data_IF_824643532658
#
_entry.id   IF_824643532658
#
_cell.length_a   1.000
_cell.length_b   1.000
_cell.length_c   1.000
_cell.angle_alpha   90.00
_cell.angle_beta   90.00
_cell.angle_gamma   90.00
#
_symmetry.space_group_name_H-M   'P 1'
#
loop_
_entity.id
_entity.type
_entity.pdbx_description
1 polymer ?
#
# COMPACT_ATOMS: atom_id res chain seq x y z
N UNK A 1 -16.59 -12.24 38.04
CA UNK A 1 -15.74 -10.98 37.39
C UNK A 1 -15.80 -11.75 35.83
N UNK A 2 -16.79 -10.73 35.39
CA UNK A 2 -16.65 -10.52 33.70
C UNK A 2 -15.39 -9.89 33.06
N UNK A 3 -14.37 -10.95 32.75
CA UNK A 3 -12.92 -10.24 32.34
C UNK A 3 -13.46 -9.78 30.66
N UNK A 4 -13.99 -8.12 30.54
CA UNK A 4 -13.80 -8.04 29.08
C UNK A 4 -12.32 -8.53 28.31
N UNK A 5 -13.08 -9.71 27.13
CA UNK A 5 -11.91 -9.60 26.24
C UNK A 5 -12.14 -8.12 25.78
N UNK A 6 -10.94 -7.58 26.24
CA UNK A 6 -10.53 -6.57 25.02
C UNK A 6 -10.28 -7.74 23.48
N UNK A 7 -11.18 -7.39 22.60
CA UNK A 7 -10.95 -7.95 21.06
C UNK A 7 -9.66 -6.90 20.77
N UNK A 8 -8.32 -8.03 21.38
CA UNK A 8 -7.57 -7.67 20.35
C UNK A 8 -7.81 -7.35 19.47
N UNK A 9 -7.37 -6.44 18.33
CA UNK A 9 -7.40 -6.31 16.95
C UNK A 9 -6.57 -7.06 16.60
N UNK A 10 -6.50 -8.68 15.85
CA UNK A 10 -5.25 -9.29 15.73
C UNK A 10 -4.46 -8.37 14.71
N UNK A 11 -3.39 -8.03 15.54
CA UNK A 11 -2.22 -6.87 14.30
C UNK A 11 -2.51 -7.90 13.05
N UNK A 12 -3.27 -7.76 12.17
CA UNK A 12 -2.93 -8.78 10.85
C UNK A 12 -1.78 -7.95 10.18
N UNK A 13 -0.35 -9.07 10.11
CA UNK A 13 0.60 -8.98 9.08
C UNK A 13 0.39 -8.16 8.35
N UNK A 14 1.39 -6.87 7.90
CA UNK A 14 0.74 -6.71 6.57
C UNK A 14 1.61 -7.24 5.92
N UNK A 15 0.68 -6.99 4.19
CA UNK A 15 0.88 -7.67 3.32
C UNK A 15 1.93 -6.39 2.20
N UNK A 16 2.80 -6.47 1.50
CA UNK A 16 3.45 -5.37 0.68
C UNK A 16 3.73 -6.53 -0.78
N UNK A 17 3.18 -5.84 -1.54
CA UNK A 17 2.93 -6.15 -2.89
C UNK A 17 4.41 -5.65 -3.94
N UNK A 18 5.50 -6.55 -4.43
CA UNK A 18 6.77 -6.02 -4.93
C UNK A 18 6.57 -6.30 -6.43
N UNK A 19 6.42 -5.35 -7.29
CA UNK A 19 6.03 -5.47 -8.64
C UNK A 19 7.59 -5.24 -9.67
N UNK A 20 8.16 -5.73 -10.06
CA UNK A 20 9.17 -5.83 -11.17
C UNK A 20 9.26 -7.10 -11.98
N UNK A 21 8.89 -6.48 -13.82
CA UNK A 21 9.84 -7.44 -14.48
C UNK A 21 11.12 -8.47 -14.33
N UNK A 22 11.99 -7.70 -13.58
CA UNK A 22 13.18 -8.73 -13.46
C UNK A 22 12.90 -9.26 -11.80
N UNK A 23 13.37 -10.59 -12.31
CA UNK A 23 13.22 -11.73 -11.07
C UNK A 23 14.31 -11.27 -10.08
N UNK A 24 15.74 -10.97 -10.63
CA UNK A 24 16.19 -10.36 -9.23
C UNK A 24 16.28 -8.99 -9.11
N UNK A 25 15.34 -8.31 -9.03
CA UNK A 25 14.95 -7.43 -8.62
C UNK A 25 14.04 -7.64 -7.35
N UNK A 26 12.91 -8.63 -8.11
CA UNK A 26 12.14 -9.03 -6.81
C UNK A 26 12.66 -9.55 -5.62
N UNK A 27 13.58 -10.57 -5.86
CA UNK A 27 14.14 -11.55 -4.80
C UNK A 27 15.14 -10.88 -4.34
N UNK A 28 15.64 -9.62 -4.93
CA UNK A 28 16.70 -8.86 -4.02
C UNK A 28 15.16 -7.99 -3.10
N UNK A 29 14.64 -7.29 -3.27
CA UNK A 29 13.52 -6.22 -2.54
C UNK A 29 13.16 -7.08 -1.69
N UNK A 30 12.55 -8.19 -1.60
CA UNK A 30 11.74 -9.54 -0.98
C UNK A 30 13.04 -9.65 -0.10
N UNK A 31 14.05 -9.96 -0.25
CA UNK A 31 15.64 -9.84 0.80
C UNK A 31 15.79 -9.12 1.94
N UNK A 32 15.24 -7.84 1.20
CA UNK A 32 15.33 -6.57 1.97
C UNK A 32 13.75 -6.33 2.97
N UNK A 33 13.06 -6.86 2.42
CA UNK A 33 11.91 -6.59 3.26
C UNK A 33 11.46 -8.11 4.77
N UNK A 34 12.86 -8.84 4.36
CA UNK A 34 12.46 -9.84 5.66
C UNK A 34 12.59 -9.21 6.86
N UNK A 35 13.49 -7.74 6.92
CA UNK A 35 13.66 -6.78 8.18
C UNK A 35 12.34 -6.69 8.61
N UNK A 36 11.46 -6.67 7.81
CA UNK A 36 10.34 -5.62 8.19
C UNK A 36 8.91 -6.72 8.42
N UNK A 37 8.52 -6.58 9.39
CA UNK A 37 7.15 -7.70 9.90
C UNK A 37 6.40 -7.40 8.88
N UNK A 38 6.01 -7.91 7.71
CA UNK A 38 5.72 -8.05 6.48
C UNK A 38 5.46 -9.43 5.73
N UNK A 39 4.96 -9.74 5.09
CA UNK A 39 4.45 -10.79 4.54
C UNK A 39 4.56 -10.34 2.74
N UNK A 40 5.26 -10.36 1.82
CA UNK A 40 5.92 -9.93 0.67
C UNK A 40 5.14 -11.27 -0.35
N UNK A 41 4.53 -10.87 -1.41
CA UNK A 41 4.26 -11.15 -2.89
C UNK A 41 4.97 -10.50 -3.58
N UNK A 42 4.52 -11.03 -4.79
CA UNK A 42 5.44 -10.74 -5.88
C UNK A 42 4.58 -10.89 -7.41
N UNK A 43 4.39 -9.64 -7.69
CA UNK A 43 4.22 -10.09 -9.73
C UNK A 43 5.27 -9.06 -10.67
N UNK A 44 5.11 -10.16 -11.59
CA UNK A 44 6.23 -9.58 -12.97
C UNK A 44 6.08 -8.89 -13.82
N UNK A 45 4.59 -8.52 -13.84
CA UNK A 45 4.16 -7.13 -14.77
C UNK A 45 2.76 -6.81 -14.06
N UNK A 46 2.36 -5.38 -14.75
CA UNK A 46 1.11 -4.55 -14.37
C UNK A 46 0.05 -5.30 -14.59
N UNK A 47 -0.03 -6.17 -15.08
CA UNK A 47 -1.58 -7.43 -15.05
C UNK A 47 -1.76 -8.20 -14.17
N UNK A 48 -0.26 -8.81 -13.78
CA UNK A 48 -0.60 -9.60 -12.62
C UNK A 48 -0.66 -8.64 -11.72
N UNK A 49 0.23 -7.91 -11.13
CA UNK A 49 -0.48 -7.18 -10.29
C UNK A 49 -1.85 -6.31 -9.58
N UNK A 50 -2.47 -6.67 -11.07
CA UNK A 50 -3.62 -5.53 -10.93
C UNK A 50 -4.78 -7.14 -10.45
N UNK A 51 -4.51 -8.45 -11.21
CA UNK A 51 -5.46 -9.33 -10.45
C UNK A 51 -4.82 -10.16 -9.20
N UNK A 52 -3.59 -9.72 -8.43
CA UNK A 52 -3.39 -9.86 -7.19
C UNK A 52 -4.04 -8.63 -6.13
N UNK A 53 -4.32 -7.72 -6.79
CA UNK A 53 -4.72 -6.37 -6.12
C UNK A 53 -6.17 -6.34 -6.24
N UNK A 54 -6.86 -6.78 -7.00
CA UNK A 54 -8.44 -7.36 -7.02
C UNK A 54 -8.89 -8.44 -5.85
N UNK A 55 -7.77 -9.33 -6.35
CA UNK A 55 -8.14 -10.18 -5.16
C UNK A 55 -8.25 -10.27 -3.84
N UNK A 56 -7.20 -9.22 -3.03
CA UNK A 56 -6.82 -9.12 -2.44
C UNK A 56 -5.73 -7.65 -1.88
N UNK A 57 -6.61 -6.41 -1.79
CA UNK A 57 -5.73 -5.24 -1.48
C UNK A 57 -4.24 -5.63 -0.59
N UNK A 58 -3.46 -5.35 -1.31
CA UNK A 58 -1.68 -5.43 -0.18
C UNK A 58 -2.09 -3.85 0.48
N UNK A 59 -1.32 -3.65 1.61
CA UNK A 59 -1.01 -2.65 2.80
C UNK A 59 0.32 -1.62 2.00
N UNK A 60 0.55 -2.04 1.08
CA UNK A 60 1.31 -0.81 0.29
C UNK A 60 2.12 -2.20 -0.80
N UNK A 61 2.54 -1.14 -1.98
CA UNK A 61 3.22 -1.57 -3.58
C UNK A 61 4.00 -0.77 -3.61
N UNK A 62 5.34 -1.53 -3.61
CA UNK A 62 6.81 -1.38 -4.41
C UNK A 62 6.51 -1.62 -6.12
N UNK A 63 6.92 -0.56 -6.49
CA UNK A 63 6.41 -0.74 -8.20
C UNK A 63 7.51 -0.26 -8.88
N UNK A 64 7.70 -0.73 -10.03
CA UNK A 64 8.51 -0.58 -10.86
C UNK A 64 8.19 0.21 -11.66
N UNK A 65 8.70 1.09 -12.64
CA UNK A 65 7.94 1.83 -13.62
C UNK A 65 8.09 0.96 -14.94
N UNK A 66 9.39 0.62 -15.02
CA UNK A 66 9.49 0.41 -16.88
C UNK A 66 9.29 -0.64 -16.88
N UNK A 67 7.93 -1.40 -17.23
CA UNK A 67 7.46 -2.60 -17.04
C UNK A 67 7.36 -2.83 -18.48
N UNK A 68 7.13 -3.82 -19.60
CA UNK A 68 7.09 -4.08 -20.64
C UNK A 68 5.22 -4.14 -20.40
N UNK A 69 4.08 -4.09 -22.10
CA UNK A 69 2.77 -4.16 -22.17
C UNK A 69 2.21 -2.73 -21.41
N UNK A 70 2.59 -2.57 -19.83
CA UNK A 70 1.36 -1.88 -19.09
C UNK A 70 2.77 -1.41 -17.97
N UNK A 71 3.10 0.01 -17.89
CA UNK A 71 3.84 0.56 -17.18
C UNK A 71 3.41 0.85 -15.81
N UNK A 72 4.45 0.90 -14.92
CA UNK A 72 4.21 1.53 -13.47
C UNK A 72 3.03 2.53 -12.89
N UNK A 73 3.51 3.48 -14.21
CA UNK A 73 2.80 4.94 -13.85
C UNK A 73 0.99 4.31 -14.25
N UNK A 74 1.22 2.99 -15.63
CA UNK A 74 -0.55 3.58 -15.85
C UNK A 74 -1.10 2.12 -14.25
N UNK A 75 -0.50 1.32 -13.94
CA UNK A 75 -0.79 0.31 -12.95
C UNK A 75 -1.06 1.80 -11.49
N UNK A 76 -0.46 2.31 -11.02
CA UNK A 76 -0.50 3.52 -10.13
C UNK A 76 -1.88 4.15 -10.46
N UNK A 77 -2.09 4.76 -11.42
CA UNK A 77 -3.34 5.41 -11.63
C UNK A 77 -4.38 4.40 -11.92
N UNK A 78 -4.70 3.29 -12.21
CA UNK A 78 -5.66 2.85 -11.97
C UNK A 78 -5.80 2.06 -10.37
N UNK A 79 -4.91 1.92 -9.60
CA UNK A 79 -4.87 1.68 -8.56
C UNK A 79 -5.38 2.50 -7.62
N UNK A 80 -5.24 3.88 -8.11
CA UNK A 80 -5.59 5.58 -7.29
C UNK A 80 -7.06 5.64 -7.69
N UNK A 81 -7.53 5.72 -8.92
CA UNK A 81 -9.18 5.70 -9.90
C UNK A 81 -9.76 4.80 -9.32
N UNK A 82 -9.32 3.98 -8.46
CA UNK A 82 -10.47 2.69 -7.81
C UNK A 82 -10.89 3.17 -6.31
N UNK A 83 -11.84 3.47 -6.14
CA UNK A 83 -12.28 3.94 -4.71
C UNK A 83 -11.79 2.86 -3.87
N UNK A 84 -12.01 1.68 -4.25
CA UNK A 84 -11.40 0.22 -3.09
C UNK A 84 -9.82 0.32 -3.19
N UNK A 85 -9.46 1.05 -3.68
CA UNK A 85 -7.52 0.71 -3.45
C UNK A 85 -7.12 2.12 -3.19
N UNK A 86 -7.58 3.33 -3.68
CA UNK A 86 -7.42 4.44 -3.73
C UNK A 86 -6.13 4.83 -2.67
N UNK A 87 -6.37 4.50 -1.19
CA UNK A 87 -5.97 4.41 0.15
C UNK A 87 -4.53 3.60 0.34
N UNK A 88 -4.57 3.03 -0.50
CA UNK A 88 -3.12 2.39 -0.78
C UNK A 88 -2.31 2.70 -1.33
N UNK A 89 -1.22 3.06 -0.05
CA UNK A 89 0.13 3.90 -0.80
C UNK A 89 1.25 2.69 -1.94
N UNK A 90 1.40 3.84 -2.60
CA UNK A 90 2.41 3.06 -3.41
C UNK A 90 3.54 3.95 -3.61
N UNK A 91 4.67 3.13 -3.34
CA UNK A 91 6.12 3.82 -3.89
C UNK A 91 6.73 2.83 -4.92
N UNK A 92 6.57 4.46 -5.33
CA UNK A 92 7.36 3.73 -6.98
C UNK A 92 9.19 3.24 -6.83
N UNK A 93 9.93 2.50 -8.03
CA UNK A 93 11.20 1.98 -7.71
C UNK A 93 11.43 2.38 -9.16
N UNK A 94 12.47 2.99 -8.86
CA UNK A 94 13.20 3.08 -10.62
C UNK A 94 14.09 3.51 -11.01
N UNK A 95 14.63 3.24 -11.89
CA UNK A 95 16.07 4.02 -12.57
C UNK A 95 15.62 5.12 -12.87
N UNK A 96 14.52 5.59 -13.03
CA UNK A 96 14.08 7.00 -13.92
C UNK A 96 14.71 8.09 -12.95
N UNK A 97 15.63 9.27 -13.26
CA UNK A 97 16.00 10.18 -12.96
C UNK A 97 15.39 11.69 -13.55
N UNK A 98 15.26 11.56 -14.68
CA UNK A 98 14.40 13.05 -15.67
C UNK A 98 13.46 13.58 -14.65
N UNK A 99 13.43 14.75 -14.67
CA UNK A 99 12.02 15.57 -14.02
C UNK A 99 10.91 15.22 -14.94
N UNK A 100 10.58 14.89 -15.82
CA UNK A 100 9.67 14.82 -16.55
C UNK A 100 8.75 12.96 -16.27
N UNK A 101 9.84 12.57 -15.58
CA UNK A 101 9.55 10.99 -15.22
C UNK A 101 9.06 10.98 -13.56
N UNK A 102 9.13 12.02 -12.92
CA UNK A 102 8.70 12.21 -11.64
C UNK A 102 7.50 13.04 -11.84
N UNK A 103 7.39 13.91 -12.40
CA UNK A 103 6.15 14.70 -13.09
C UNK A 103 5.40 13.63 -13.02
N UNK A 104 5.42 12.93 -13.91
CA UNK A 104 4.37 11.75 -14.46
C UNK A 104 3.99 10.34 -13.20
N UNK A 105 4.98 10.53 -12.40
CA UNK A 105 4.82 9.42 -11.14
C UNK A 105 3.67 10.38 -10.07
N UNK A 106 3.79 11.68 -9.80
CA UNK A 106 3.10 12.57 -9.18
C UNK A 106 1.66 12.59 -9.93
N UNK A 107 1.58 12.65 -11.51
CA UNK A 107 0.28 12.76 -11.87
C UNK A 107 -0.72 11.28 -11.56
N UNK A 108 0.34 9.94 -11.41
CA UNK A 108 -0.17 8.90 -11.36
C UNK A 108 -0.43 8.73 -10.35
N UNK A 109 -0.33 9.49 -9.01
CA UNK A 109 -0.83 9.55 -7.71
C UNK A 109 0.39 8.74 -6.84
N UNK A 110 1.58 8.59 -7.45
CA UNK A 110 1.62 7.80 -6.51
C UNK A 110 2.42 8.32 -5.07
N UNK A 111 2.85 8.14 -4.16
CA UNK A 111 2.61 8.73 -2.43
C UNK A 111 4.30 8.95 -2.56
N UNK A 112 4.98 8.14 -2.85
CA UNK A 112 7.13 8.50 -2.80
C UNK A 112 7.26 7.72 -3.90
N UNK A 113 8.59 7.88 -3.78
CA UNK A 113 10.01 7.57 -4.96
C UNK A 113 10.86 6.82 -4.63
N UNK A 114 11.65 5.91 -4.32
CA UNK A 114 12.83 5.34 -4.64
C UNK A 114 13.49 5.15 -5.96
N UNK A 115 14.78 5.48 -5.94
CA UNK A 115 15.73 5.59 -6.78
C UNK A 115 16.52 4.33 -7.02
N UNK A 116 16.41 3.91 -8.03
CA UNK A 116 17.41 2.42 -8.45
C UNK A 116 19.26 2.91 -8.26
N UNK A 117 19.94 2.22 -7.73
CA UNK A 117 20.25 1.01 -7.33
C UNK A 117 19.25 1.56 -5.75
N UNK A 118 18.56 0.27 -5.13
CA UNK A 118 17.81 0.58 -4.14
C UNK A 118 19.21 0.64 -3.08
N UNK A 119 18.97 1.38 -1.93
CA UNK A 119 19.27 1.77 -0.67
C UNK A 119 18.26 0.72 0.59
N UNK A 120 19.19 -0.15 1.19
CA UNK A 120 18.52 -0.95 1.72
C UNK A 120 17.65 -0.06 3.25
N UNK A 121 18.50 0.87 3.92
CA UNK A 121 17.94 1.10 4.82
C UNK A 121 17.07 2.54 4.09
N UNK A 122 17.39 3.05 3.08
CA UNK A 122 16.15 3.94 2.45
C UNK A 122 14.74 3.35 2.21
N UNK A 123 14.92 2.36 2.15
CA UNK A 123 14.07 1.13 1.41
C UNK A 123 12.80 0.86 2.89
N UNK A 124 13.90 0.31 3.55
CA UNK A 124 13.16 0.12 4.72
C UNK A 124 12.77 0.90 5.84
N UNK A 125 13.06 2.16 6.22
CA UNK A 125 12.42 3.54 6.23
C UNK A 125 11.18 3.81 6.05
N UNK A 126 11.15 4.12 4.49
CA UNK A 126 10.16 4.15 3.71
C UNK A 126 9.01 3.17 3.69
N UNK A 127 9.53 1.83 3.84
CA UNK A 127 8.20 0.99 3.65
C UNK A 127 7.45 0.77 5.08
N UNK A 128 8.74 1.06 6.46
CA UNK A 128 7.98 1.13 7.53
C UNK A 128 6.81 2.23 7.69
N UNK A 129 7.61 3.43 7.46
CA UNK A 129 6.57 5.05 7.84
C UNK A 129 5.38 4.73 6.93
N UNK A 130 5.06 4.25 5.38
CA UNK A 130 4.32 3.59 4.79
C UNK A 130 3.20 2.87 5.33
N UNK A 131 3.92 1.75 6.39
CA UNK A 131 2.80 0.66 6.62
C UNK A 131 2.15 0.97 8.12
N UNK A 132 3.21 2.25 8.36
CA UNK A 132 2.33 3.05 10.12
C UNK A 132 1.50 3.94 9.61
N UNK A 133 1.53 4.63 8.26
CA UNK A 133 0.38 5.53 8.27
C UNK A 133 -0.51 5.09 7.73
N UNK A 134 -0.65 4.38 7.34
CA UNK A 134 -1.64 3.24 6.57
C UNK A 134 -2.50 2.55 7.75
N UNK A 135 -1.76 1.87 8.73
CA UNK A 135 -2.49 1.06 9.74
C UNK A 135 -3.29 2.72 10.63
N UNK A 136 -2.65 3.79 11.00
CA UNK A 136 -3.21 4.51 11.77
C UNK A 136 -4.39 5.15 10.67
N UNK A 137 -4.05 5.86 9.40
CA UNK A 137 -5.36 5.73 8.75
C UNK A 137 -6.56 4.58 9.11
N UNK A 138 -6.61 3.81 8.57
CA UNK A 138 -7.29 2.68 8.48
C UNK A 138 -8.18 2.74 10.00
N UNK A 139 -7.36 2.50 10.94
CA UNK A 139 -8.12 3.13 12.29
C UNK A 139 -8.66 4.05 12.96
N UNK A 140 -8.04 5.52 12.02
CA UNK A 140 -9.23 6.29 12.37
C UNK A 140 -10.26 6.67 11.53
N UNK A 141 -10.41 5.64 9.94
CA UNK A 141 -11.77 5.65 9.65
C UNK A 141 -12.49 4.77 10.27
N UNK A 142 -12.29 3.64 10.78
CA UNK A 142 -12.48 2.59 12.30
C UNK A 142 -13.18 3.07 12.79
N UNK A 143 -12.72 4.22 13.69
CA UNK A 143 -13.13 4.82 14.82
C UNK A 143 -14.01 6.01 14.37
N UNK A 144 -14.19 6.59 13.82
CA UNK A 144 -14.80 7.53 13.01
C UNK A 144 -16.56 7.59 12.40
N UNK A 145 -16.15 6.18 11.60
CA UNK A 145 -17.53 4.76 11.69
C UNK A 145 -18.44 4.51 12.32
N UNK A 146 -17.73 4.04 13.53
CA UNK A 146 -18.14 3.83 14.69
C UNK A 146 -18.77 4.60 15.57
N UNK A 147 -18.09 6.14 15.66
CA UNK A 147 -18.80 7.37 16.05
C UNK A 147 -19.72 7.72 15.12
N UNK A 148 -20.05 7.61 14.17
CA UNK A 148 -21.27 8.01 13.37
C UNK A 148 -22.11 7.05 13.73
N UNK A 149 -21.86 6.07 13.84
CA UNK A 149 -23.03 4.97 13.91
C UNK A 149 -23.52 5.32 15.57
N UNK A 150 -22.86 5.57 16.13
CA UNK A 150 -23.37 5.72 17.67
C UNK A 150 -24.12 7.39 17.72
N UNK A 151 -24.13 8.30 17.14
CA UNK A 151 -24.75 9.23 16.83
C UNK A 151 -26.06 8.93 15.85
N UNK A 152 -26.00 8.31 15.26
CA UNK A 152 -26.91 7.74 14.51
C UNK A 152 -28.11 7.03 15.40
N UNK A 153 -27.83 6.09 16.12
CA UNK A 153 -28.60 5.93 17.14
C UNK A 153 -28.97 6.38 18.14
N UNK A 154 -28.48 7.64 18.88
CA UNK A 154 -28.51 8.33 19.81
C UNK A 154 -29.90 9.21 19.47
N UNK A 155 -29.45 9.74 17.63
CA UNK A 155 -30.87 10.28 17.24
C UNK A 155 -32.20 9.69 17.07
N UNK A 156 -32.09 8.22 16.68
CA UNK A 156 -33.12 7.79 16.70
C UNK A 156 -33.87 7.63 17.89
N UNK A 157 -33.21 7.40 19.12
CA UNK A 157 -33.20 7.18 20.35
C UNK A 157 -34.27 8.68 20.77
N UNK A 158 -34.01 9.68 20.50
CA UNK A 158 -34.41 10.75 20.81
C UNK A 158 -35.77 11.34 19.88
N UNK A 159 -36.11 10.68 18.91
CA UNK A 159 -37.20 11.12 18.26
C UNK A 159 -38.42 10.11 18.76
N UNK A 160 -38.31 9.16 19.51
CA UNK A 160 -39.75 8.86 20.20
C UNK A 160 -40.19 9.11 20.73
#
# INVERSE_FOLDING_TARGET
MKQKKSVKEEDKTPVVLVVDDNQENLELLQAYLEDVDCETVAAHDGLEALRIIERRAPDLILLDVMMPKMSGFEVCKKVKNDPQTSDVPIIMVTALNEFGDIERGIDSGTDDFISKPVNKLELLTRVKTMLKLKHLTDKLERTLAYLSEIEKQTQMAKSD
#
